data_IF_119078523250
#
_entry.id   IF_119078523250
#
_cell.length_a   1.000
_cell.length_b   1.000
_cell.length_c   1.000
_cell.angle_alpha   90.00
_cell.angle_beta   90.00
_cell.angle_gamma   90.00
#
_symmetry.space_group_name_H-M   'P 1'
#
loop_
_entity.id
_entity.type
_entity.pdbx_description
1 polymer ?
#
# COMPACT_ATOMS: atom_id res chain seq x y z
N UNK A 1 -2.78 -1.44 -115.69
CA UNK A 1 -2.63 -0.68 -114.37
C UNK A 1 -1.14 -0.28 -114.37
N UNK A 2 -0.85 0.70 -114.13
CA UNK A 2 0.22 1.24 -113.97
C UNK A 2 1.27 1.65 -113.20
N UNK A 3 2.00 0.67 -113.04
CA UNK A 3 2.89 0.42 -112.18
C UNK A 3 3.69 1.29 -111.08
N UNK A 4 3.52 2.52 -111.22
CA UNK A 4 3.56 3.38 -110.23
C UNK A 4 2.27 4.03 -109.35
N UNK A 5 0.95 3.35 -109.78
CA UNK A 5 0.00 3.17 -108.60
C UNK A 5 0.20 1.73 -107.78
N UNK A 6 0.79 1.05 -108.21
CA UNK A 6 1.06 -0.44 -107.43
C UNK A 6 2.09 0.00 -106.42
N UNK A 7 2.89 0.95 -106.54
CA UNK A 7 4.24 1.32 -105.75
C UNK A 7 3.78 2.51 -104.80
N UNK A 8 2.80 3.22 -105.05
CA UNK A 8 2.02 4.07 -104.18
C UNK A 8 1.43 3.40 -103.04
N UNK A 9 0.54 2.58 -102.91
CA UNK A 9 -0.13 1.67 -102.46
C UNK A 9 0.71 0.61 -101.38
N UNK A 10 1.68 0.11 -102.09
CA UNK A 10 2.94 -0.17 -101.19
C UNK A 10 3.61 0.54 -99.97
N UNK A 11 3.49 1.47 -100.46
CA UNK A 11 4.07 2.89 -99.96
C UNK A 11 3.06 3.22 -98.73
N UNK A 12 2.28 3.24 -98.79
CA UNK A 12 0.95 3.67 -98.06
C UNK A 12 0.66 2.31 -96.44
N UNK A 13 0.83 1.21 -97.41
CA UNK A 13 0.53 0.06 -96.25
C UNK A 13 1.76 -0.12 -95.87
N UNK A 14 3.30 0.09 -95.91
CA UNK A 14 4.29 0.26 -95.22
C UNK A 14 4.08 1.49 -94.15
N UNK A 15 3.69 2.69 -94.50
CA UNK A 15 3.03 3.84 -93.18
C UNK A 15 2.39 3.13 -92.52
N UNK A 16 1.42 2.71 -92.88
CA UNK A 16 0.19 1.96 -92.20
C UNK A 16 0.55 0.86 -90.91
N UNK A 17 1.69 -0.04 -91.32
CA UNK A 17 2.00 -0.93 -90.47
C UNK A 17 3.24 -0.35 -89.61
N UNK A 18 3.92 0.74 -90.23
CA UNK A 18 4.90 1.41 -88.97
C UNK A 18 4.01 2.58 -87.90
N UNK A 19 2.78 2.94 -88.38
CA UNK A 19 1.88 3.56 -87.28
C UNK A 19 1.19 2.72 -86.54
N UNK A 20 0.89 1.77 -86.98
CA UNK A 20 0.05 0.60 -85.79
C UNK A 20 1.32 -0.32 -85.21
N UNK A 21 2.56 0.32 -85.72
CA UNK A 21 3.22 -0.71 -84.70
C UNK A 21 4.04 0.33 -83.70
N UNK A 22 4.01 1.88 -84.39
CA UNK A 22 4.40 2.37 -83.07
C UNK A 22 2.84 3.06 -81.84
N UNK A 23 2.02 3.09 -82.56
CA UNK A 23 0.83 2.37 -81.49
C UNK A 23 0.63 1.39 -80.41
N UNK A 24 0.97 0.82 -81.23
CA UNK A 24 1.13 -0.54 -80.34
C UNK A 24 2.52 -0.58 -79.30
N UNK A 25 3.52 -0.05 -79.29
CA UNK A 25 4.41 0.02 -78.78
C UNK A 25 4.14 1.45 -77.67
N UNK A 26 3.27 2.38 -78.21
CA UNK A 26 3.14 3.22 -77.17
C UNK A 26 2.30 2.57 -76.07
N UNK A 27 1.09 1.57 -76.52
CA UNK A 27 0.25 1.23 -75.68
C UNK A 27 0.39 0.46 -75.08
N UNK A 28 1.70 -0.05 -74.71
CA UNK A 28 2.92 -1.43 -74.28
C UNK A 28 3.28 -0.08 -72.96
N UNK A 29 3.55 0.91 -74.12
CA UNK A 29 4.76 1.43 -72.97
C UNK A 29 3.90 2.57 -71.55
N UNK A 30 2.39 2.75 -72.02
CA UNK A 30 1.33 3.84 -71.31
C UNK A 30 1.06 2.01 -70.18
N UNK A 31 0.97 1.40 -70.53
CA UNK A 31 0.33 0.21 -69.76
C UNK A 31 1.46 -0.23 -68.70
N UNK A 32 2.62 -0.40 -69.78
CA UNK A 32 3.06 -0.70 -68.31
C UNK A 32 3.82 0.11 -67.17
N UNK A 33 3.67 1.40 -67.94
CA UNK A 33 4.18 2.86 -66.90
C UNK A 33 2.60 2.86 -65.65
N UNK A 34 1.69 2.80 -66.00
CA UNK A 34 0.48 2.33 -64.84
C UNK A 34 1.01 1.25 -63.97
N UNK A 35 0.65 -0.12 -64.53
CA UNK A 35 1.19 -1.22 -63.76
C UNK A 35 2.15 -0.93 -63.05
N UNK A 36 3.33 -0.46 -62.97
CA UNK A 36 4.18 -0.16 -62.17
C UNK A 36 4.65 0.97 -61.20
N UNK A 37 3.60 1.87 -61.35
CA UNK A 37 3.11 2.90 -60.65
C UNK A 37 2.30 1.94 -59.30
N UNK A 38 0.99 1.26 -59.91
CA UNK A 38 0.25 0.60 -59.21
C UNK A 38 0.79 -0.62 -58.16
N UNK A 39 2.13 -1.16 -58.75
CA UNK A 39 2.66 -2.19 -57.83
C UNK A 39 3.64 -1.72 -56.86
N UNK A 40 4.07 -0.44 -57.02
CA UNK A 40 5.08 0.53 -56.46
C UNK A 40 4.56 0.89 -55.24
N UNK A 41 3.09 1.39 -55.25
CA UNK A 41 2.14 2.11 -54.20
C UNK A 41 1.84 0.68 -53.52
N UNK A 42 1.09 -0.09 -54.11
CA UNK A 42 0.95 -1.46 -53.36
C UNK A 42 1.83 -1.59 -52.44
N UNK A 43 3.30 -2.20 -53.00
CA UNK A 43 4.20 -2.47 -51.71
C UNK A 43 4.70 -1.21 -51.05
N UNK A 44 4.79 -0.23 -51.39
CA UNK A 44 4.78 0.77 -49.96
C UNK A 44 4.12 1.13 -49.13
N UNK A 45 2.43 0.46 -48.96
CA UNK A 45 1.17 0.81 -48.85
C UNK A 45 0.92 -0.36 -48.13
N UNK A 46 1.76 -1.63 -48.26
CA UNK A 46 1.70 -2.90 -47.30
C UNK A 46 2.81 -2.30 -46.17
N UNK A 47 4.28 -2.12 -46.60
CA UNK A 47 5.08 -1.82 -45.62
C UNK A 47 5.18 -0.52 -44.58
N UNK A 48 3.78 0.39 -45.20
CA UNK A 48 3.62 1.29 -44.21
C UNK A 48 2.74 0.65 -43.22
N UNK A 49 1.34 -0.13 -43.61
CA UNK A 49 0.80 -1.10 -42.75
C UNK A 49 1.18 -1.72 -42.06
N UNK A 50 2.73 -2.41 -41.94
CA UNK A 50 3.20 -3.40 -41.06
C UNK A 50 3.90 -2.33 -39.89
N UNK A 51 4.70 -0.95 -40.43
CA UNK A 51 5.33 -0.30 -39.74
C UNK A 51 4.64 0.16 -38.80
N UNK A 52 3.37 0.77 -39.42
CA UNK A 52 2.44 1.78 -38.51
C UNK A 52 2.08 0.46 -37.49
N UNK A 53 1.58 -0.95 -37.65
CA UNK A 53 1.36 -1.92 -36.44
C UNK A 53 2.01 -2.17 -35.87
N UNK A 54 3.35 -1.88 -36.07
CA UNK A 54 4.95 -2.50 -35.59
C UNK A 54 5.24 -1.16 -34.29
N UNK A 55 4.81 -0.11 -34.32
CA UNK A 55 4.97 1.18 -33.62
C UNK A 55 3.47 1.10 -32.82
N UNK A 56 2.30 1.09 -33.10
CA UNK A 56 1.40 1.06 -32.38
C UNK A 56 1.93 -0.37 -31.53
N UNK A 57 2.11 -1.36 -31.44
CA UNK A 57 2.51 -2.13 -30.36
C UNK A 57 3.37 -1.86 -29.15
N UNK A 58 4.59 -0.89 -30.06
CA UNK A 58 5.61 -0.61 -29.04
C UNK A 58 5.43 0.56 -28.12
N UNK A 59 4.36 0.97 -29.10
CA UNK A 59 3.71 2.21 -28.00
C UNK A 59 2.43 1.98 -27.10
N UNK A 60 2.01 0.73 -27.15
CA UNK A 60 1.30 0.28 -26.01
C UNK A 60 2.03 -0.79 -24.92
N UNK A 61 3.53 -0.94 -25.42
CA UNK A 61 4.16 -1.53 -24.36
C UNK A 61 4.69 -0.65 -23.39
N UNK A 62 5.13 0.54 -24.12
CA UNK A 62 5.84 2.24 -23.71
C UNK A 62 5.17 2.33 -22.99
N UNK A 63 3.92 2.24 -22.75
CA UNK A 63 2.47 2.91 -21.81
C UNK A 63 2.81 2.23 -20.69
N UNK A 64 2.25 0.57 -20.63
CA UNK A 64 2.39 -0.21 -19.91
C UNK A 64 3.36 -0.17 -19.16
N UNK A 65 4.97 -0.21 -19.72
CA UNK A 65 6.19 -0.10 -18.95
C UNK A 65 5.97 1.20 -18.13
N UNK A 66 5.38 2.35 -18.74
CA UNK A 66 5.34 3.97 -17.60
C UNK A 66 4.29 3.74 -16.33
N UNK A 67 3.45 3.13 -17.08
CA UNK A 67 2.43 2.95 -15.54
C UNK A 67 2.73 2.02 -14.64
N UNK A 68 3.96 0.50 -14.78
CA UNK A 68 4.28 -0.64 -13.79
C UNK A 68 5.41 0.68 -13.30
N UNK A 69 6.26 1.22 -13.82
CA UNK A 69 7.30 2.29 -13.49
C UNK A 69 6.99 3.08 -12.56
N UNK A 70 5.73 3.75 -12.69
CA UNK A 70 4.70 5.09 -11.80
C UNK A 70 4.01 4.44 -10.53
N UNK A 71 3.52 3.19 -10.80
CA UNK A 71 3.05 2.35 -9.83
C UNK A 71 4.32 1.95 -8.78
N UNK A 72 5.53 1.99 -9.40
CA UNK A 72 6.49 0.73 -8.55
C UNK A 72 7.36 2.34 -7.33
N UNK A 73 7.49 3.50 -8.66
CA UNK A 73 8.14 4.27 -7.73
C UNK A 73 7.07 4.62 -6.62
N UNK A 74 5.82 5.12 -6.27
CA UNK A 74 4.76 5.29 -5.73
C UNK A 74 4.88 4.02 -4.63
N UNK A 75 4.89 3.03 -4.56
CA UNK A 75 4.73 1.87 -3.50
C UNK A 75 6.19 1.86 -3.02
N UNK A 76 7.31 2.47 -3.46
CA UNK A 76 9.03 2.19 -3.07
C UNK A 76 8.54 3.48 -2.19
N UNK A 77 7.64 4.96 -2.28
CA UNK A 77 7.68 5.78 -1.41
C UNK A 77 6.99 5.67 -0.49
N UNK A 78 5.75 4.73 -0.54
CA UNK A 78 5.04 4.63 0.46
C UNK A 78 5.81 3.77 1.15
N UNK A 79 6.50 2.73 0.74
CA UNK A 79 6.98 1.84 2.12
C UNK A 79 8.14 2.34 2.85
N UNK A 80 8.49 3.69 2.13
CA UNK A 80 9.80 4.34 3.07
C UNK A 80 9.07 5.63 3.88
N UNK A 81 7.84 5.92 3.84
CA UNK A 81 7.08 6.59 5.01
C UNK A 81 6.49 5.51 6.31
N UNK A 82 5.95 4.25 5.74
CA UNK A 82 5.55 3.03 6.46
C UNK A 82 7.15 3.15 7.25
N UNK A 83 7.97 2.63 6.98
CA UNK A 83 9.23 2.55 7.55
C UNK A 83 9.88 3.77 8.98
N UNK A 84 9.64 4.83 7.88
CA UNK A 84 10.17 5.85 9.23
C UNK A 84 8.77 5.78 10.20
N UNK A 85 7.94 5.76 9.89
CA UNK A 85 6.88 5.78 11.41
C UNK A 85 6.90 4.75 12.23
N UNK A 86 6.93 3.72 11.37
CA UNK A 86 7.72 2.32 12.50
C UNK A 86 8.69 2.43 13.07
N UNK A 87 9.81 3.08 12.48
CA UNK A 87 10.80 3.45 13.38
C UNK A 87 10.82 4.52 14.62
N UNK A 88 10.08 5.70 14.00
CA UNK A 88 10.08 6.83 15.46
C UNK A 88 8.87 6.13 16.47
N UNK A 89 7.96 4.93 15.76
CA UNK A 89 7.60 4.27 17.02
C UNK A 89 8.47 3.14 17.99
N UNK A 90 9.18 2.82 17.00
CA UNK A 90 10.42 1.19 17.40
C UNK A 90 11.17 2.58 19.17
N UNK A 91 11.20 3.76 18.66
CA UNK A 91 12.34 4.61 18.74
C UNK A 91 11.79 5.18 20.24
N UNK A 92 10.50 5.84 20.15
CA UNK A 92 9.53 6.49 21.08
C UNK A 92 9.16 4.74 22.08
N UNK A 93 8.56 3.87 21.79
CA UNK A 93 9.27 2.54 22.38
C UNK A 93 10.23 2.13 23.68
N UNK A 94 11.17 2.69 22.83
CA UNK A 94 12.95 2.21 23.33
C UNK A 94 12.78 2.95 24.44
N UNK A 95 12.63 4.63 23.88
CA UNK A 95 12.41 5.40 25.27
C UNK A 95 11.97 5.45 26.62
N UNK A 96 10.60 5.06 25.91
CA UNK A 96 9.33 4.38 27.26
C UNK A 96 9.97 3.41 27.83
N UNK A 97 10.26 2.17 27.24
CA UNK A 97 11.70 1.36 27.80
C UNK A 97 12.42 1.79 29.11
N UNK A 98 13.27 2.71 28.85
CA UNK A 98 14.14 3.08 29.54
C UNK A 98 13.31 4.41 30.71
N UNK A 99 12.15 4.73 30.28
CA UNK A 99 11.59 5.39 31.44
C UNK A 99 11.05 4.63 32.60
N UNK A 100 10.47 3.34 31.89
CA UNK A 100 9.96 1.95 32.97
C UNK A 100 11.21 1.30 33.42
N UNK A 101 12.11 1.24 33.22
CA UNK A 101 13.25 0.83 33.84
C UNK A 101 13.70 1.46 35.06
N UNK A 102 13.81 3.06 35.01
CA UNK A 102 14.07 3.74 36.20
C UNK A 102 13.28 4.07 37.18
N UNK A 103 11.99 4.06 36.81
CA UNK A 103 10.34 3.49 37.87
C UNK A 103 10.98 2.38 38.61
N UNK A 104 11.49 1.31 38.03
CA UNK A 104 11.65 -0.03 38.85
C UNK A 104 12.66 -0.25 39.94
N UNK A 105 13.55 1.21 39.61
CA UNK A 105 14.76 1.56 40.45
C UNK A 105 14.25 2.17 41.89
N UNK A 106 13.02 3.10 41.96
CA UNK A 106 12.58 3.60 42.94
C UNK A 106 11.56 2.58 43.55
N UNK A 107 11.82 2.36 44.99
CA UNK A 107 11.35 0.77 45.48
C UNK A 107 9.75 1.20 45.96
N UNK A 108 9.81 2.34 46.72
CA UNK A 108 8.46 2.78 46.86
C UNK A 108 7.32 3.01 45.84
N UNK A 109 7.95 3.83 44.76
CA UNK A 109 6.76 4.20 43.85
C UNK A 109 6.87 2.79 43.23
N UNK A 110 7.43 1.86 42.28
CA UNK A 110 7.21 0.28 42.31
C UNK A 110 6.30 -0.76 43.25
N UNK A 111 6.60 -0.22 44.44
CA UNK A 111 5.73 -1.20 45.59
C UNK A 111 3.93 -0.45 45.15
N UNK A 112 4.14 0.58 44.82
CA UNK A 112 2.84 1.19 44.66
C UNK A 112 2.13 0.75 43.19
N UNK A 113 2.85 0.69 42.55
CA UNK A 113 2.52 0.27 41.08
C UNK A 113 2.21 -1.65 41.49
N UNK A 114 3.04 -1.82 41.82
CA UNK A 114 2.78 -3.73 41.58
C UNK A 114 1.49 -3.65 42.75
N UNK A 115 1.15 -2.95 43.79
CA UNK A 115 -0.58 -3.02 44.32
C UNK A 115 -1.14 -2.66 43.21
N UNK A 116 -1.07 -1.56 42.45
CA UNK A 116 -2.22 -1.49 41.63
C UNK A 116 -2.50 -2.60 40.50
N UNK A 117 -1.19 -3.32 40.05
CA UNK A 117 -1.45 -4.33 38.75
C UNK A 117 -2.14 -5.66 39.62
N UNK A 118 -1.76 -5.57 40.49
CA UNK A 118 -2.02 -6.72 41.27
C UNK A 118 -3.92 -6.77 41.32
N UNK A 119 -4.17 -5.51 42.08
CA UNK A 119 -5.51 -5.23 42.70
C UNK A 119 -6.08 -5.16 40.85
N UNK A 120 -5.52 -4.70 40.16
CA UNK A 120 -6.19 -4.69 38.25
C UNK A 120 -6.45 -6.22 37.73
N UNK A 121 -5.49 -7.07 37.99
CA UNK A 121 -5.41 -8.48 37.58
C UNK A 121 -7.12 -8.84 38.53
N UNK A 122 -6.77 -8.44 40.04
CA UNK A 122 -8.10 -9.35 40.38
C UNK A 122 -9.33 -8.54 39.99
N UNK A 123 -9.77 -7.77 39.51
CA UNK A 123 -10.39 -7.01 38.98
C UNK A 123 -11.27 -7.57 37.46
N UNK A 124 -10.25 -7.97 37.13
CA UNK A 124 -10.34 -8.27 35.63
C UNK A 124 -10.61 -10.12 35.74
N UNK A 125 -10.22 -11.04 36.71
CA UNK A 125 -10.88 -12.49 36.72
C UNK A 125 -11.66 -12.61 37.83
N UNK A 126 -11.86 -12.18 38.83
CA UNK A 126 -12.91 -12.22 39.52
C UNK A 126 -13.40 -13.68 39.93
N UNK A 127 -12.65 -13.92 39.71
CA UNK A 127 -11.97 -15.31 40.77
C UNK A 127 -11.84 -15.68 42.60
N UNK A 128 -12.42 -16.83 42.80
CA UNK A 128 -12.64 -17.01 44.29
C UNK A 128 -10.86 -17.29 44.30
N UNK A 129 -10.36 -18.20 44.20
CA UNK A 129 -8.78 -18.32 43.96
C UNK A 129 -7.73 -18.22 42.80
N UNK A 130 -6.74 -17.48 42.72
CA UNK A 130 -5.67 -16.80 42.05
C UNK A 130 -4.56 -17.13 42.19
N UNK A 131 -4.03 -17.61 41.54
CA UNK A 131 -2.14 -17.81 41.56
C UNK A 131 -1.64 -16.90 40.64
N UNK A 132 -0.38 -16.30 41.53
CA UNK A 132 0.72 -14.89 41.27
C UNK A 132 1.73 -15.52 41.06
N UNK A 133 2.07 -15.34 39.73
CA UNK A 133 3.62 -15.01 39.37
C UNK A 133 4.18 -14.11 38.92
N UNK A 134 5.62 -13.96 39.93
CA UNK A 134 6.63 -12.80 39.56
C UNK A 134 7.87 -13.26 39.40
N UNK A 135 8.72 -12.30 39.01
CA UNK A 135 10.35 -12.43 39.05
C UNK A 135 10.59 -12.42 40.62
N UNK A 136 11.86 -13.50 40.54
CA UNK A 136 12.65 -13.61 41.69
C UNK A 136 13.18 -12.53 43.20
N UNK A 137 13.50 -11.18 42.02
CA UNK A 137 13.89 -10.14 42.43
C UNK A 137 12.27 -9.34 43.51
N UNK A 138 11.65 -9.46 43.01
CA UNK A 138 10.24 -8.98 43.21
C UNK A 138 9.40 -9.80 44.00
N UNK A 139 9.62 -11.30 44.74
CA UNK A 139 8.98 -12.05 45.30
C UNK A 139 8.92 -11.10 46.76
N UNK A 140 9.90 -10.93 47.69
CA UNK A 140 9.45 -10.34 48.84
C UNK A 140 8.59 -9.02 48.95
N UNK A 141 8.64 -8.38 47.99
CA UNK A 141 8.08 -6.93 47.61
C UNK A 141 6.49 -7.29 47.44
N UNK A 142 6.22 -8.41 46.39
CA UNK A 142 4.51 -8.92 46.18
C UNK A 142 4.32 -9.76 47.61
N UNK A 143 5.06 -10.08 48.54
CA UNK A 143 4.65 -10.78 49.89
C UNK A 143 4.11 -9.56 50.56
N UNK A 144 4.95 -8.59 50.75
CA UNK A 144 4.69 -7.73 51.83
C UNK A 144 3.40 -6.73 51.22
N UNK A 145 2.75 -6.65 49.50
CA UNK A 145 2.13 -5.47 49.05
C UNK A 145 0.13 -6.45 48.80
N UNK A 146 0.28 -8.06 49.21
CA UNK A 146 -0.42 -8.24 48.90
C UNK A 146 -2.13 -8.61 49.87
N UNK A 147 -1.27 -8.20 51.48
CA UNK A 147 -2.68 -7.93 51.99
C UNK A 147 -3.26 -6.92 51.84
N UNK A 148 -2.81 -5.88 51.15
CA UNK A 148 -2.97 -4.12 50.95
C UNK A 148 -3.65 -4.33 50.02
N UNK A 149 -3.47 -5.25 48.75
CA UNK A 149 -3.98 -5.51 47.57
C UNK A 149 -5.41 -5.84 47.93
N UNK A 150 -5.34 -7.21 48.81
CA UNK A 150 -6.61 -7.58 48.84
C UNK A 150 -7.69 -7.15 49.36
N UNK A 151 -7.22 -6.23 50.90
CA UNK A 151 -7.80 -4.70 51.27
C UNK A 151 -8.43 -3.90 50.63
N UNK A 152 -7.62 -3.18 49.35
CA UNK A 152 -7.93 -2.43 48.42
C UNK A 152 -9.32 -3.11 47.39
N UNK A 153 -8.91 -4.21 47.11
CA UNK A 153 -9.80 -5.36 46.44
C UNK A 153 -11.47 -5.54 47.04
N UNK A 154 -11.32 -5.88 48.41
CA UNK A 154 -12.82 -6.23 49.09
C UNK A 154 -13.44 -4.71 48.82
N UNK A 155 -12.74 -3.52 49.29
CA UNK A 155 -13.41 -2.00 49.27
C UNK A 155 -14.15 -1.84 47.98
N UNK A 156 -13.70 -1.59 46.95
CA UNK A 156 -14.36 -1.77 45.63
C UNK A 156 -15.19 -3.01 45.16
N UNK A 157 -14.65 -4.00 45.26
CA UNK A 157 -16.08 -5.00 44.47
C UNK A 157 -16.91 -4.98 45.81
N UNK A 158 -17.07 -4.77 47.09
CA UNK A 158 -17.95 -4.88 48.13
C UNK A 158 -18.52 -5.90 48.34
N UNK A 159 -17.21 -7.12 48.45
CA UNK A 159 -17.74 -8.65 48.50
C UNK A 159 -17.06 -9.03 49.43
N UNK A 160 -17.67 -9.56 50.15
CA UNK A 160 -17.25 -10.25 51.77
C UNK A 160 -16.01 -11.33 51.60
N UNK A 161 -16.12 -11.97 50.61
CA UNK A 161 -14.97 -12.96 50.58
C UNK A 161 -14.08 -12.62 49.77
N UNK A 162 -12.90 -12.63 50.39
CA UNK A 162 -11.48 -12.76 50.16
C UNK A 162 -11.08 -13.86 49.16
N UNK A 163 -10.39 -13.29 47.82
CA UNK A 163 -9.62 -14.42 46.98
C UNK A 163 -8.65 -15.02 47.73
N UNK A 164 -8.44 -16.23 47.48
CA UNK A 164 -7.58 -16.74 47.73
C UNK A 164 -6.21 -16.69 46.96
N UNK A 165 -5.55 -15.99 47.31
CA UNK A 165 -4.16 -15.78 46.29
C UNK A 165 -3.03 -16.36 46.27
N UNK A 166 -2.30 -16.90 45.50
CA UNK A 166 -1.37 -17.84 46.20
C UNK A 166 0.00 -17.27 45.47
N UNK A 167 0.86 -17.56 46.19
CA UNK A 167 2.36 -17.08 45.16
C UNK A 167 2.95 -18.13 44.79
N UNK A 168 3.36 -18.69 43.48
CA UNK A 168 4.31 -19.14 42.67
C UNK A 168 5.62 -19.41 43.27
N UNK A 169 6.22 -20.12 44.31
CA UNK A 169 7.39 -20.08 44.43
C UNK A 169 8.29 -21.34 43.61
N UNK A 170 7.70 -21.98 42.94
CA UNK A 170 8.57 -22.91 42.00
C UNK A 170 9.00 -22.59 40.79
N UNK A 171 7.95 -21.77 40.12
CA UNK A 171 8.32 -21.37 38.57
C UNK A 171 8.50 -20.02 38.61
N UNK A 172 9.24 -19.10 38.49
CA UNK A 172 9.47 -17.68 38.22
C UNK A 172 9.08 -17.26 37.06
N UNK A 173 8.89 -15.93 36.80
CA UNK A 173 9.16 -15.33 35.30
C UNK A 173 10.60 -14.60 34.92
N UNK A 174 11.02 -14.86 33.90
CA UNK A 174 12.28 -14.33 33.61
C UNK A 174 12.59 -13.36 33.94
N UNK A 175 14.31 -13.35 34.05
CA UNK A 175 14.38 -12.04 34.40
C UNK A 175 14.81 -10.64 34.14
N UNK A 176 14.71 -9.62 33.91
CA UNK A 176 14.97 -8.27 33.36
C UNK A 176 15.28 -8.00 31.83
N UNK A 177 14.68 -7.65 30.80
CA UNK A 177 14.41 -7.63 29.55
C UNK A 177 16.04 -7.41 29.34
N UNK A 178 16.92 -8.11 28.69
CA UNK A 178 18.13 -7.36 28.13
C UNK A 178 17.96 -6.88 26.69
N UNK A 179 18.56 -6.11 26.52
CA UNK A 179 18.66 -5.63 25.13
C UNK A 179 18.11 -5.99 24.14
N UNK A 180 17.07 -6.25 23.14
CA UNK A 180 16.57 -7.04 22.18
C UNK A 180 15.63 -7.83 22.41
N UNK A 181 15.35 -8.22 23.74
CA UNK A 181 14.39 -9.00 23.95
C UNK A 181 13.08 -8.50 24.56
N UNK A 182 11.78 -8.93 24.18
CA UNK A 182 10.64 -8.54 24.30
C UNK A 182 10.45 -8.57 25.80
N UNK A 183 9.75 -7.09 26.52
CA UNK A 183 9.70 -6.45 27.92
C UNK A 183 8.33 -7.88 28.16
N UNK A 184 9.21 -8.56 28.97
CA UNK A 184 8.19 -9.91 29.72
C UNK A 184 7.85 -9.20 30.89
N UNK A 185 6.44 -9.30 30.80
CA UNK A 185 5.60 -8.72 32.65
C UNK A 185 6.36 -8.89 33.63
N UNK A 186 6.29 -8.12 34.40
CA UNK A 186 7.05 -8.42 36.09
C UNK A 186 5.91 -9.13 37.10
N UNK A 187 4.56 -9.32 37.05
CA UNK A 187 3.59 -10.24 37.57
C UNK A 187 2.55 -10.76 36.23
N UNK A 188 2.80 -11.77 36.75
CA UNK A 188 1.61 -13.03 35.85
C UNK A 188 0.41 -13.57 36.96
N UNK A 189 -1.20 -12.98 36.51
CA UNK A 189 -1.87 -13.39 37.06
C UNK A 189 -2.59 -14.87 36.49
N UNK A 190 -2.68 -16.23 36.99
CA UNK A 190 -3.49 -17.12 36.42
C UNK A 190 -4.51 -17.46 37.77
N UNK A 191 -5.69 -18.27 36.99
CA UNK A 191 -6.54 -18.77 37.71
C UNK A 191 -6.22 -20.05 38.29
N UNK A 192 -6.58 -20.14 40.02
CA UNK A 192 -6.11 -21.14 41.01
C UNK A 192 -6.60 -22.42 40.78
N UNK A 193 -6.00 -23.90 41.07
CA UNK A 193 -6.14 -25.14 40.48
C UNK A 193 -7.39 -25.63 40.69
N UNK A 194 -8.25 -25.05 41.40
CA UNK A 194 -9.62 -25.68 41.74
C UNK A 194 -10.58 -25.11 40.63
N UNK A 195 -10.02 -23.62 39.72
CA UNK A 195 -11.12 -23.55 38.64
C UNK A 195 -10.94 -23.77 37.72
N UNK A 196 -11.89 -24.88 36.84
CA UNK A 196 -12.26 -25.74 35.58
C UNK A 196 -11.45 -25.07 34.61
N UNK A 197 -10.30 -25.18 33.73
CA UNK A 197 -9.36 -24.96 32.87
C UNK A 197 -7.99 -25.48 32.56
N UNK A 198 -7.96 -26.60 31.85
CA UNK A 198 -6.93 -26.46 30.85
C UNK A 198 -5.60 -26.54 30.73
N UNK A 199 -4.46 -27.44 30.77
CA UNK A 199 -3.18 -27.40 30.97
C UNK A 199 -2.37 -26.52 30.34
N UNK A 200 -2.87 -25.49 28.88
CA UNK A 200 -1.77 -25.32 27.59
C UNK A 200 -2.12 -23.82 27.61
N UNK A 201 -2.97 -23.10 28.70
CA UNK A 201 -3.26 -21.62 27.87
C UNK A 201 -1.98 -21.09 27.82
N UNK A 202 -1.29 -20.36 26.64
CA UNK A 202 -0.14 -19.48 26.57
C UNK A 202 -0.54 -18.21 26.99
N UNK A 203 0.94 -17.54 27.84
CA UNK A 203 0.81 -16.59 28.22
C UNK A 203 -0.23 -15.50 27.34
N UNK A 204 -0.64 -14.36 28.31
CA UNK A 204 -1.94 -13.30 28.11
C UNK A 204 -2.00 -13.00 26.63
N UNK A 205 -0.83 -13.14 25.60
CA UNK A 205 -0.64 -12.24 24.14
C UNK A 205 -1.70 -12.22 24.02
N UNK A 206 -3.21 -11.36 24.04
CA UNK A 206 -4.61 -11.14 23.25
C UNK A 206 -5.89 -10.95 24.32
N UNK A 207 -4.96 -10.01 25.49
CA UNK A 207 -6.21 -8.84 25.78
C UNK A 207 -5.29 -8.16 25.90
N UNK A 208 -4.79 -7.12 25.00
CA UNK A 208 -4.68 -5.64 25.40
C UNK A 208 -5.69 -5.24 24.59
N UNK A 209 -6.94 -5.01 25.24
CA UNK A 209 -7.59 -3.85 24.03
C UNK A 209 -7.01 -2.42 24.13
N UNK A 210 -6.91 -1.61 22.71
CA UNK A 210 -6.36 -0.82 22.27
C UNK A 210 -6.83 0.62 23.12
N UNK A 211 -6.02 0.88 23.56
CA UNK A 211 -5.80 2.57 23.73
C UNK A 211 -4.29 3.07 22.99
N UNK A 212 -3.83 2.20 22.34
CA UNK A 212 -2.46 3.05 21.67
C UNK A 212 -2.78 2.61 20.74
N UNK A 213 -3.39 1.41 19.66
CA UNK A 213 -3.65 1.02 18.25
C UNK A 213 -4.84 2.13 17.84
N UNK A 214 -5.66 2.85 18.65
CA UNK A 214 -6.90 3.52 17.91
C UNK A 214 -6.35 5.10 18.29
N UNK A 215 -4.95 5.29 18.74
CA UNK A 215 -4.89 7.02 18.64
C UNK A 215 -4.19 7.32 17.33
N UNK A 216 -3.25 5.86 17.14
CA UNK A 216 -1.82 5.96 16.48
C UNK A 216 -2.49 5.31 14.97
N UNK A 217 -3.40 4.72 14.50
CA UNK A 217 -3.82 4.21 13.19
C UNK A 217 -4.93 4.87 13.28
N UNK A 218 -4.61 6.39 12.38
CA UNK A 218 -5.06 6.76 11.42
C UNK A 218 -5.28 5.78 10.02
N UNK A 219 -6.71 6.18 9.92
CA UNK A 219 -6.44 4.93 8.72
C UNK A 219 -5.79 5.24 7.79
N UNK A 220 -5.07 3.85 6.88
CA UNK A 220 -4.45 4.33 6.04
C UNK A 220 -5.08 4.85 4.91
N UNK A 221 -6.75 4.02 5.14
CA UNK A 221 -7.89 4.56 3.74
C UNK A 221 -8.03 5.94 3.97
N UNK A 222 -7.98 6.93 4.80
CA UNK A 222 -8.04 8.35 4.53
C UNK A 222 -6.72 9.05 3.99
N UNK A 223 -5.99 8.80 3.39
CA UNK A 223 -4.65 9.20 2.72
C UNK A 223 -5.30 9.16 1.55
N UNK A 224 -5.71 7.97 0.88
CA UNK A 224 -6.07 7.85 -0.14
C UNK A 224 -7.12 8.91 -1.00
N UNK A 225 -7.67 9.92 -0.11
CA UNK A 225 -8.71 11.02 -0.25
C UNK A 225 -7.56 12.52 -0.30
N UNK A 226 -6.39 12.76 0.34
CA UNK A 226 -5.73 13.43 -0.24
C UNK A 226 -4.90 13.93 -1.51
N UNK A 227 -4.45 12.41 -2.01
CA UNK A 227 -3.81 12.69 -3.08
C UNK A 227 -4.89 13.25 -4.41
N UNK A 228 -6.34 12.40 -4.38
CA UNK A 228 -7.74 12.86 -5.25
C UNK A 228 -7.74 14.42 -5.25
N UNK A 229 -7.23 15.78 -3.95
CA UNK A 229 -7.84 16.57 -3.81
C UNK A 229 -6.19 17.67 -5.03
N UNK A 230 -5.17 17.06 -4.45
CA UNK A 230 -4.22 17.48 -5.32
C UNK A 230 -4.06 17.18 -6.46
N UNK A 231 -4.10 16.31 -7.11
CA UNK A 231 -4.95 15.73 -8.70
C UNK A 231 -5.87 16.97 -9.06
N UNK A 232 -7.10 16.96 -8.50
CA UNK A 232 -8.07 17.92 -8.74
C UNK A 232 -7.93 19.46 -8.61
N UNK A 233 -7.07 20.12 -7.54
CA UNK A 233 -6.46 21.39 -7.90
C UNK A 233 -5.53 21.78 -8.83
N UNK A 234 -4.34 20.34 -9.11
CA UNK A 234 -3.55 20.69 -10.40
C UNK A 234 -4.48 20.32 -11.57
N UNK A 235 -5.57 20.02 -11.68
CA UNK A 235 -6.41 19.92 -13.10
C UNK A 235 -7.25 21.15 -13.32
N UNK A 236 -7.73 21.96 -11.89
CA UNK A 236 -9.02 23.27 -11.94
C UNK A 236 -8.00 24.38 -12.82
N UNK A 237 -6.20 24.42 -12.14
CA UNK A 237 -5.46 25.40 -12.31
C UNK A 237 -5.35 25.72 -13.77
N UNK A 238 -5.09 24.28 -14.59
CA UNK A 238 -5.08 24.43 -15.43
C UNK A 238 -6.14 24.82 -16.88
N UNK A 239 -7.63 24.77 -16.04
CA UNK A 239 -8.69 25.02 -16.92
C UNK A 239 -8.88 26.46 -16.51
N UNK A 240 -8.49 27.30 -15.42
CA UNK A 240 -8.79 28.58 -15.13
C UNK A 240 -8.30 29.31 -16.43
N UNK A 241 -6.58 28.76 -17.01
CA UNK A 241 -6.10 29.89 -17.29
C UNK A 241 -6.33 29.69 -19.24
N UNK A 242 -7.53 29.04 -19.18
CA UNK A 242 -8.13 28.48 -20.51
C UNK A 242 -9.80 29.86 -20.92
N UNK A 243 -10.03 30.22 -19.94
CA UNK A 243 -11.67 30.83 -19.83
C UNK A 243 -11.13 31.99 -19.47
N UNK A 244 -10.32 33.30 -19.57
CA UNK A 244 -9.69 34.34 -19.34
C UNK A 244 -9.78 35.64 -20.40
N UNK A 245 -10.23 34.77 -21.71
CA UNK A 245 -10.25 35.66 -23.27
C UNK A 245 -11.16 35.44 -23.20
N UNK A 246 -12.96 35.95 -23.28
CA UNK A 246 -13.85 36.45 -23.24
C UNK A 246 -14.98 36.42 -23.04
N UNK A 247 -15.18 37.58 -22.10
CA UNK A 247 -16.43 37.99 -21.85
C UNK A 247 -16.94 39.40 -21.36
N UNK A 248 -15.83 40.49 -21.95
CA UNK A 248 -16.47 41.41 -21.94
C UNK A 248 -17.75 41.53 -22.77
N UNK A 249 -18.67 42.45 -22.70
CA UNK A 249 -20.11 42.67 -23.24
C UNK A 249 -21.08 41.61 -22.92
N UNK A 250 -21.74 41.54 -21.76
CA UNK A 250 -23.21 41.65 -22.11
C UNK A 250 -23.76 41.12 -20.27
N UNK A 251 -24.29 42.43 -19.67
CA UNK A 251 -25.54 42.54 -18.97
C UNK A 251 -25.99 44.11 -18.83
N UNK A 252 -26.43 44.62 -19.52
CA UNK A 252 -27.27 45.55 -19.02
C UNK A 252 -28.60 45.61 -20.05
N UNK A 253 -29.53 45.17 -19.29
CA UNK A 253 -31.46 45.60 -19.69
C UNK A 253 -32.07 44.30 -18.79
N UNK A 254 -33.51 44.57 -18.02
CA UNK A 254 -34.40 43.69 -17.75
C UNK A 254 -33.84 42.92 -16.27
N UNK A 255 -34.62 43.23 -14.92
CA UNK A 255 -35.81 43.84 -14.46
C UNK A 255 -35.27 44.67 -13.34
#
# INVERSE_FOLDING_TARGET
MNDSQVSEQVTQMVHFIRQEAEEKANEIGVSAEEEFNIEKLQLVEAEKKKIRLDYERKEKQVEVRKKIEYSTQLNASRLKVLQAQDDLVRAMKAEAEKQLVSVSEDGDAYSQLLKSLIVQGLYRLKEPSVQLRCREQDYGLVEGVLDDAKTEYMAKVQTETSPEVLVDGQTFLPGPPEEGTPVIWSICVKKGPGSAADPSLRPVDRFLIPLYWTFFHYRPEDIVNFGTLLEREAATDKLHGLYSTHSHDFLATAI
#
